data_IF_247216502836
#
_entry.id   IF_247216502836
#
_cell.length_a   1.000
_cell.length_b   1.000
_cell.length_c   1.000
_cell.angle_alpha   90.00
_cell.angle_beta   90.00
_cell.angle_gamma   90.00
#
_symmetry.space_group_name_H-M   'P 1'
#
loop_
_entity.id
_entity.type
_entity.pdbx_description
1 polymer ?
#
# COMPACT_ATOMS: atom_id res chain seq x y z
N UNK A 1 39.63 -40.39 13.92
CA UNK A 1 39.59 -39.17 14.42
C UNK A 1 39.01 -38.10 13.95
N UNK A 2 38.49 -37.07 14.41
CA UNK A 2 37.86 -36.25 14.05
C UNK A 2 38.70 -35.05 13.77
N UNK A 3 39.03 -34.57 12.30
CA UNK A 3 39.85 -32.98 12.34
C UNK A 3 38.27 -32.50 12.32
N UNK A 4 39.01 -31.78 13.03
CA UNK A 4 38.21 -30.33 13.53
C UNK A 4 38.82 -29.25 12.85
N UNK A 5 37.36 -28.83 12.13
CA UNK A 5 37.49 -27.81 11.04
C UNK A 5 38.18 -26.19 11.92
N UNK A 6 39.38 -25.75 12.32
CA UNK A 6 39.71 -24.59 12.79
C UNK A 6 39.37 -23.77 11.96
N UNK A 7 38.79 -22.94 12.08
CA UNK A 7 38.52 -21.94 10.51
C UNK A 7 40.53 -20.69 10.73
N UNK A 8 40.74 -20.93 9.79
CA UNK A 8 42.40 -20.41 9.22
C UNK A 8 42.27 -18.68 9.41
N UNK A 9 42.65 -18.21 10.34
CA UNK A 9 42.38 -16.75 10.82
C UNK A 9 43.81 -15.93 9.64
N UNK A 10 43.98 -16.59 8.48
CA UNK A 10 44.83 -16.39 7.45
C UNK A 10 44.14 -15.37 6.70
N UNK A 11 43.23 -15.47 6.25
CA UNK A 11 42.43 -15.38 5.37
C UNK A 11 41.29 -13.92 5.77
N UNK A 12 41.42 -13.29 6.46
CA UNK A 12 40.70 -12.06 7.38
C UNK A 12 41.82 -10.77 7.31
N UNK A 13 41.63 -9.78 6.66
CA UNK A 13 42.07 -8.81 7.04
C UNK A 13 41.54 -7.37 7.59
N UNK A 14 41.93 -6.43 8.17
CA UNK A 14 41.36 -4.70 8.15
C UNK A 14 40.34 -4.12 6.93
N UNK A 15 39.37 -4.25 6.81
CA UNK A 15 39.06 -3.98 5.26
C UNK A 15 38.20 -4.71 4.91
N UNK A 16 38.07 -6.31 5.09
CA UNK A 16 37.56 -7.13 4.46
C UNK A 16 36.33 -6.95 4.51
N UNK A 17 35.28 -7.11 3.73
CA UNK A 17 33.63 -7.62 3.27
C UNK A 17 33.47 -8.49 4.20
N UNK A 18 32.63 -8.56 5.06
CA UNK A 18 32.36 -10.03 5.72
C UNK A 18 30.69 -10.38 5.90
N UNK A 19 30.22 -11.65 5.60
CA UNK A 19 28.93 -11.81 5.94
C UNK A 19 29.32 -12.86 7.10
N UNK A 20 28.16 -12.42 8.69
CA UNK A 20 27.90 -12.96 9.54
C UNK A 20 27.41 -14.72 9.44
N UNK A 21 27.83 -15.86 9.39
CA UNK A 21 26.68 -16.71 9.62
C UNK A 21 26.49 -17.43 10.61
N UNK A 22 24.72 -17.79 10.72
CA UNK A 22 24.31 -17.81 11.88
C UNK A 22 24.91 -19.48 12.74
N UNK A 23 25.74 -20.04 11.91
CA UNK A 23 25.48 -22.00 12.65
C UNK A 23 26.75 -21.72 13.42
N UNK A 24 27.40 -20.49 13.86
CA UNK A 24 27.98 -20.51 15.82
C UNK A 24 27.81 -18.90 16.87
N UNK A 25 26.99 -18.49 16.52
CA UNK A 25 26.01 -17.29 17.00
C UNK A 25 25.80 -17.79 18.26
N UNK A 26 26.32 -18.48 19.16
CA UNK A 26 25.66 -19.43 20.33
C UNK A 26 25.61 -17.88 21.91
N UNK A 27 26.13 -16.90 21.54
CA UNK A 27 25.77 -16.01 22.57
C UNK A 27 25.16 -14.60 21.70
N UNK A 28 24.93 -14.73 20.74
CA UNK A 28 25.18 -13.34 20.30
C UNK A 28 23.55 -13.01 19.70
N UNK A 29 23.31 -12.03 19.20
CA UNK A 29 21.95 -11.37 19.28
C UNK A 29 20.88 -11.80 17.75
N UNK A 30 20.19 -12.29 18.03
CA UNK A 30 19.66 -13.19 16.67
C UNK A 30 19.27 -12.28 15.12
N UNK A 31 19.18 -11.15 15.30
CA UNK A 31 19.43 -10.44 14.42
C UNK A 31 20.93 -9.58 13.78
N UNK A 32 22.04 -10.62 13.55
CA UNK A 32 23.36 -10.71 13.13
C UNK A 32 23.08 -11.46 12.28
N UNK A 33 22.45 -12.37 12.44
CA UNK A 33 22.27 -13.77 11.29
C UNK A 33 22.25 -13.02 9.92
N UNK A 34 23.36 -13.24 9.37
CA UNK A 34 23.32 -13.05 7.71
C UNK A 34 23.45 -11.76 7.64
N UNK A 35 24.27 -10.68 8.58
CA UNK A 35 24.61 -9.39 8.22
C UNK A 35 25.86 -9.42 7.56
N UNK A 36 25.66 -8.12 6.93
CA UNK A 36 27.12 -8.20 6.24
C UNK A 36 27.95 -6.36 7.13
N UNK A 37 28.95 -6.51 6.79
CA UNK A 37 29.93 -5.48 7.07
C UNK A 37 31.28 -5.11 6.97
N UNK A 38 32.27 -4.57 7.54
CA UNK A 38 33.75 -4.58 7.32
C UNK A 38 34.21 -4.76 8.83
N UNK A 39 35.43 -5.59 8.06
CA UNK A 39 36.62 -5.59 9.12
C UNK A 39 37.07 -4.43 9.99
N UNK A 40 36.68 -3.48 10.90
CA UNK A 40 37.53 -2.44 11.70
C UNK A 40 38.86 -3.07 12.51
N UNK A 41 38.86 -4.26 12.98
CA UNK A 41 40.00 -4.58 14.08
C UNK A 41 39.84 -5.95 14.19
N UNK A 42 40.73 -6.83 14.73
CA UNK A 42 40.71 -8.31 14.69
C UNK A 42 41.53 -8.40 15.93
N UNK A 43 41.32 -9.05 17.04
CA UNK A 43 41.46 -9.07 18.04
C UNK A 43 41.76 -10.49 18.99
N UNK A 44 42.74 -11.19 17.91
CA UNK A 44 42.79 -12.83 18.42
C UNK A 44 41.86 -13.92 17.70
N UNK A 45 40.85 -14.12 19.03
CA UNK A 45 39.26 -14.96 18.16
C UNK A 45 38.35 -14.28 17.86
N UNK A 46 38.55 -12.90 18.26
CA UNK A 46 37.04 -12.11 17.96
C UNK A 46 37.70 -11.17 16.63
N UNK A 47 36.72 -10.34 16.09
CA UNK A 47 36.84 -10.05 14.81
C UNK A 47 35.85 -8.12 15.01
N UNK A 48 36.26 -6.90 15.12
CA UNK A 48 34.80 -5.63 15.40
C UNK A 48 34.48 -6.00 13.69
N UNK A 49 33.68 -5.84 13.76
CA UNK A 49 32.60 -5.86 12.22
C UNK A 49 31.68 -4.43 12.35
N UNK A 50 31.87 -3.37 11.51
CA UNK A 50 31.47 -2.83 11.43
C UNK A 50 30.03 -3.07 10.45
N UNK A 51 28.67 -2.95 10.98
CA UNK A 51 27.59 -3.42 10.10
C UNK A 51 27.20 -2.38 8.94
N UNK A 52 26.57 -2.96 7.61
CA UNK A 52 26.33 -2.49 7.15
C UNK A 52 24.93 -1.41 7.24
N UNK A 53 24.42 -0.56 7.29
CA UNK A 53 22.91 -0.01 7.30
C UNK A 53 22.32 -0.93 6.59
N UNK A 54 20.88 -1.69 7.03
CA UNK A 54 20.01 -2.28 6.11
C UNK A 54 19.11 -1.26 5.53
N UNK A 55 18.71 -1.22 4.56
CA UNK A 55 17.42 -0.45 3.97
C UNK A 55 16.37 -0.50 4.19
N UNK A 56 16.00 -0.90 5.29
CA UNK A 56 14.68 -0.65 6.25
C UNK A 56 14.80 -0.37 7.36
N UNK A 57 14.58 0.30 7.64
CA UNK A 57 15.20 1.37 9.06
C UNK A 57 15.03 0.82 10.61
N UNK A 58 15.76 0.15 10.92
CA UNK A 58 15.73 -0.40 12.73
C UNK A 58 16.70 -0.11 13.24
N UNK A 59 17.91 0.01 12.73
CA UNK A 59 19.43 -0.05 13.15
C UNK A 59 20.15 0.96 12.82
N UNK A 60 21.04 1.67 13.38
CA UNK A 60 22.24 2.51 13.06
C UNK A 60 23.36 1.53 12.60
N UNK A 61 23.96 2.14 12.00
CA UNK A 61 25.16 1.52 11.94
C UNK A 61 26.25 1.63 13.01
N UNK A 62 26.70 0.60 13.69
CA UNK A 62 27.83 0.39 15.00
C UNK A 62 28.22 -1.39 14.96
N UNK A 63 29.55 -1.01 15.80
CA UNK A 63 30.44 -1.74 15.60
C UNK A 63 30.14 -3.18 16.48
N UNK A 64 30.00 -4.53 16.43
CA UNK A 64 29.96 -5.47 16.77
C UNK A 64 31.09 -6.38 16.93
N UNK A 65 30.97 -7.54 18.28
CA UNK A 65 32.37 -8.09 18.29
C UNK A 65 31.91 -9.38 17.78
N UNK A 66 32.57 -10.25 16.85
CA UNK A 66 32.22 -11.55 16.78
C UNK A 66 33.19 -12.57 16.72
N UNK A 67 33.27 -13.74 16.59
CA UNK A 67 33.84 -14.42 16.49
C UNK A 67 34.53 -14.83 15.13
N UNK A 68 35.81 -15.32 14.77
CA UNK A 68 36.15 -15.12 13.14
C UNK A 68 35.65 -16.31 12.78
N UNK A 69 35.43 -17.56 13.13
CA UNK A 69 34.33 -18.77 13.15
C UNK A 69 33.40 -18.69 12.77
N UNK A 70 32.36 -17.19 12.66
CA UNK A 70 31.35 -17.18 12.30
C UNK A 70 31.58 -16.08 10.89
N UNK A 71 32.64 -15.90 10.56
CA UNK A 71 32.83 -14.72 9.32
C UNK A 71 32.76 -15.71 8.13
N UNK A 72 32.60 -15.11 6.97
CA UNK A 72 32.80 -15.32 5.27
C UNK A 72 32.89 -14.51 4.49
N UNK A 73 33.98 -14.65 3.85
CA UNK A 73 34.69 -13.21 3.31
C UNK A 73 33.34 -13.03 1.89
N UNK A 74 32.84 -11.95 2.09
CA UNK A 74 32.01 -12.03 0.65
C UNK A 74 32.58 -11.66 -0.42
N UNK A 75 32.07 -12.66 -1.57
CA UNK A 75 33.71 -12.62 -3.14
C UNK A 75 34.01 -13.92 -2.78
N UNK A 76 33.94 -14.70 -1.98
CA UNK A 76 34.71 -16.41 -2.01
C UNK A 76 34.30 -17.46 -1.85
N UNK A 77 32.64 -17.32 -2.31
CA UNK A 77 31.78 -18.39 -2.86
C UNK A 77 31.88 -18.86 -4.38
N UNK A 78 33.35 -19.41 -4.58
CA UNK A 78 33.92 -20.00 -5.66
C UNK A 78 35.14 -20.30 -5.66
N UNK A 79 34.54 -21.93 -5.05
CA UNK A 79 35.36 -22.72 -4.77
C UNK A 79 35.53 -23.36 -3.34
N UNK A 80 34.74 -24.60 -3.47
CA UNK A 80 35.32 -26.09 -2.33
C UNK A 80 33.46 -26.43 -2.01
N UNK A 81 33.10 -26.90 -3.36
CA UNK A 81 32.14 -28.24 -3.09
C UNK A 81 31.95 -28.83 -4.46
N UNK A 82 33.36 -29.48 -4.66
CA UNK A 82 33.79 -30.27 -5.64
C UNK A 82 34.54 -31.89 -5.21
N UNK A 83 34.13 -32.45 -4.99
CA UNK A 83 35.17 -33.88 -4.29
C UNK A 83 34.00 -34.86 -3.68
N UNK A 84 33.34 -35.03 -4.25
CA UNK A 84 33.06 -36.98 -3.67
C UNK A 84 31.73 -37.19 -5.36
N UNK A 85 32.46 -37.60 -6.03
CA UNK A 85 31.81 -38.94 -6.90
C UNK A 85 30.53 -38.89 -7.64
N UNK A 86 30.35 -39.04 -8.77
CA UNK A 86 29.00 -39.86 -10.00
C UNK A 86 29.44 -39.20 -11.59
N UNK A 87 29.22 -39.96 -12.35
CA UNK A 87 30.79 -39.83 -12.98
C UNK A 87 30.20 -39.69 -14.22
N UNK A 88 31.59 -39.55 -15.39
CA UNK A 88 31.79 -38.77 -16.88
C UNK A 88 30.33 -38.67 -17.87
N UNK A 89 29.97 -37.47 -18.01
CA UNK A 89 29.58 -37.06 -19.32
C UNK A 89 29.55 -35.56 -19.46
N UNK A 90 29.95 -35.14 -20.64
CA UNK A 90 30.04 -33.48 -21.30
C UNK A 90 30.47 -32.66 -20.65
N UNK A 91 31.38 -32.45 -21.30
CA UNK A 91 32.30 -31.60 -21.39
C UNK A 91 32.03 -31.42 -23.39
N UNK A 92 31.19 -30.63 -23.19
CA UNK A 92 30.74 -29.42 -24.58
C UNK A 92 29.51 -28.87 -24.50
N UNK A 93 29.30 -27.73 -24.41
CA UNK A 93 27.88 -27.12 -24.39
C UNK A 93 28.53 -25.27 -24.20
N UNK A 94 28.76 -25.27 -24.51
CA UNK A 94 29.38 -23.34 -24.89
C UNK A 94 28.86 -23.28 -26.12
N UNK A 95 27.26 -24.09 -26.34
CA UNK A 95 26.42 -23.94 -27.50
C UNK A 95 26.03 -22.44 -27.58
N UNK A 96 25.77 -21.43 -28.39
CA UNK A 96 25.93 -19.91 -28.73
C UNK A 96 23.72 -20.19 -28.27
N UNK A 97 23.28 -19.60 -26.89
CA UNK A 97 22.28 -19.72 -26.70
C UNK A 97 20.98 -18.92 -28.07
N UNK A 98 20.21 -19.56 -28.35
CA UNK A 98 19.54 -18.72 -29.47
C UNK A 98 19.05 -17.45 -29.04
N UNK A 99 19.03 -16.98 -30.19
CA UNK A 99 18.96 -15.30 -29.70
C UNK A 99 17.26 -15.53 -30.18
N UNK A 100 16.31 -15.05 -29.33
CA UNK A 100 14.97 -15.10 -29.51
C UNK A 100 14.26 -13.85 -30.21
N UNK A 101 13.48 -13.58 -31.03
CA UNK A 101 12.61 -12.55 -31.37
C UNK A 101 11.68 -11.93 -30.60
N UNK A 102 12.09 -9.91 -30.41
CA UNK A 102 10.97 -10.08 -29.54
C UNK A 102 10.36 -8.96 -29.99
N UNK A 103 9.23 -9.29 -30.17
CA UNK A 103 7.66 -8.53 -30.62
C UNK A 103 6.92 -7.83 -29.76
N UNK A 104 7.50 -6.32 -30.05
CA UNK A 104 7.02 -5.06 -29.24
C UNK A 104 5.34 -5.32 -28.82
N UNK A 105 4.32 -5.45 -29.64
CA UNK A 105 2.94 -6.17 -29.11
C UNK A 105 3.11 -7.09 -27.81
N UNK A 106 3.91 -8.17 -28.23
CA UNK A 106 3.80 -9.04 -26.86
C UNK A 106 4.23 -8.54 -25.78
N UNK A 107 5.58 -7.74 -26.16
CA UNK A 107 6.66 -7.19 -25.16
C UNK A 107 5.57 -6.54 -24.34
N UNK A 108 5.29 -5.14 -25.24
CA UNK A 108 4.27 -4.03 -24.72
C UNK A 108 2.84 -4.39 -24.02
N UNK A 109 2.16 -5.69 -23.67
CA UNK A 109 0.97 -6.50 -22.79
C UNK A 109 1.71 -5.66 -21.60
N UNK A 110 2.22 -6.50 -21.23
CA UNK A 110 2.99 -6.09 -19.65
C UNK A 110 3.68 -5.14 -19.84
N UNK A 111 3.02 -3.86 -18.31
CA UNK A 111 3.71 -3.08 -18.37
C UNK A 111 5.37 -3.40 -17.80
N UNK A 112 6.05 -2.23 -18.21
CA UNK A 112 8.06 -2.76 -17.79
C UNK A 112 8.03 -2.65 -15.93
N UNK A 113 9.04 -3.61 -15.44
CA UNK A 113 8.90 -3.31 -13.99
C UNK A 113 9.49 -1.99 -13.23
N UNK A 114 9.26 -1.94 -12.43
CA UNK A 114 9.88 -0.71 -11.79
C UNK A 114 11.37 -0.79 -11.44
N UNK A 115 12.29 0.16 -11.42
CA UNK A 115 13.41 -0.19 -11.34
C UNK A 115 14.00 -1.00 -9.88
N UNK A 116 12.92 -1.35 -9.25
CA UNK A 116 12.97 -1.44 -7.83
C UNK A 116 12.79 -3.06 -7.64
N UNK A 117 11.54 -3.43 -8.67
CA UNK A 117 11.58 -4.69 -8.66
C UNK A 117 12.09 -5.30 -9.79
N UNK A 118 12.85 -4.41 -10.89
CA UNK A 118 13.99 -4.80 -11.62
C UNK A 118 15.43 -4.71 -11.24
N UNK A 119 15.77 -4.58 -10.23
CA UNK A 119 16.67 -4.31 -8.98
C UNK A 119 16.72 -6.15 -8.32
N UNK A 120 15.32 -6.15 -7.46
CA UNK A 120 15.54 -7.50 -6.90
C UNK A 120 15.58 -8.42 -8.02
N UNK A 121 14.53 -8.23 -9.47
CA UNK A 121 14.58 -9.40 -10.34
C UNK A 121 16.23 -9.95 -10.48
N UNK A 122 17.13 -8.35 -10.67
CA UNK A 122 18.23 -8.74 -11.46
C UNK A 122 19.36 -9.63 -10.04
N UNK A 123 19.45 -9.20 -8.75
CA UNK A 123 19.63 -9.45 -7.38
C UNK A 123 19.83 -11.32 -7.78
N UNK A 124 18.35 -11.82 -7.88
CA UNK A 124 17.29 -13.07 -7.85
C UNK A 124 18.60 -14.13 -8.78
N UNK A 125 18.44 -13.40 -10.05
CA UNK A 125 18.92 -13.86 -11.12
C UNK A 125 20.57 -13.95 -10.91
N UNK A 126 21.46 -13.25 -10.20
CA UNK A 126 22.62 -13.46 -9.70
C UNK A 126 22.19 -14.97 -9.20
N UNK A 127 22.26 -14.52 -7.75
CA UNK A 127 22.31 -16.24 -6.91
C UNK A 127 21.86 -17.43 -7.38
N UNK A 128 20.58 -17.28 -8.31
CA UNK A 128 19.71 -18.73 -8.66
C UNK A 128 19.81 -18.89 -10.22
N UNK A 129 20.41 -18.30 -10.89
CA UNK A 129 20.18 -18.52 -12.25
C UNK A 129 18.95 -18.12 -12.53
N UNK A 130 18.50 -18.04 -14.03
CA UNK A 130 17.22 -18.61 -14.84
C UNK A 130 16.63 -19.84 -14.47
N UNK A 131 15.91 -20.11 -13.10
CA UNK A 131 15.31 -21.12 -13.27
C UNK A 131 13.90 -21.81 -14.00
N UNK A 132 13.61 -20.65 -13.84
CA UNK A 132 12.11 -20.58 -14.34
C UNK A 132 12.12 -20.18 -16.64
N UNK A 133 11.67 -21.43 -17.06
CA UNK A 133 12.26 -21.19 -18.48
C UNK A 133 11.31 -19.62 -19.16
N UNK A 134 11.80 -19.39 -19.99
CA UNK A 134 11.64 -18.60 -21.41
C UNK A 134 10.26 -19.53 -21.50
N UNK A 135 9.62 -18.34 -22.24
CA UNK A 135 7.92 -19.35 -23.16
C UNK A 135 8.00 -18.60 -24.11
N UNK A 136 7.94 -19.24 -25.13
CA UNK A 136 8.47 -19.28 -26.89
C UNK A 136 7.42 -19.58 -27.57
N UNK A 137 7.26 -19.04 -28.78
CA UNK A 137 6.35 -19.85 -29.54
C UNK A 137 7.23 -20.36 -30.49
N UNK A 138 6.84 -21.84 -30.26
CA UNK A 138 7.02 -22.80 -31.14
C UNK A 138 7.43 -22.23 -32.63
N UNK A 139 8.54 -22.95 -33.51
CA UNK A 139 8.46 -22.46 -34.97
C UNK A 139 8.52 -21.25 -35.22
N UNK A 140 8.31 -19.93 -34.38
CA UNK A 140 8.54 -18.78 -34.97
C UNK A 140 9.45 -18.09 -34.30
N UNK A 141 9.89 -18.82 -32.69
CA UNK A 141 10.98 -18.36 -32.09
C UNK A 141 10.95 -16.94 -31.69
N UNK A 142 9.52 -16.24 -31.26
CA UNK A 142 8.98 -15.24 -30.59
C UNK A 142 8.72 -15.31 -29.61
N UNK A 143 9.13 -14.85 -28.21
CA UNK A 143 9.26 -14.18 -27.04
C UNK A 143 7.58 -14.39 -26.36
N UNK A 144 7.07 -14.98 -25.46
CA UNK A 144 5.65 -14.61 -25.18
C UNK A 144 5.71 -14.01 -23.84
N UNK A 145 6.78 -14.83 -22.94
CA UNK A 145 6.34 -14.62 -21.70
C UNK A 145 8.01 -14.76 -20.83
N UNK A 146 8.72 -13.78 -19.88
CA UNK A 146 9.62 -13.90 -19.58
C UNK A 146 10.91 -12.60 -20.32
N UNK A 147 10.63 -11.58 -20.93
CA UNK A 147 10.81 -10.31 -20.97
C UNK A 147 11.95 -9.92 -20.22
N UNK A 148 11.48 -9.62 -18.93
CA UNK A 148 12.70 -9.01 -18.69
C UNK A 148 13.83 -9.67 -17.84
N UNK A 149 13.53 -10.92 -17.56
CA UNK A 149 14.34 -12.06 -17.34
C UNK A 149 15.41 -12.35 -18.92
N UNK A 150 14.54 -12.70 -19.89
CA UNK A 150 15.91 -12.44 -21.00
C UNK A 150 16.47 -11.42 -21.04
N UNK A 151 16.28 -10.17 -21.20
CA UNK A 151 16.91 -9.19 -21.30
C UNK A 151 18.03 -9.43 -20.25
N UNK A 152 17.60 -9.34 -18.82
CA UNK A 152 18.74 -9.40 -17.67
C UNK A 152 19.79 -10.69 -18.17
N UNK A 153 19.22 -11.96 -18.58
CA UNK A 153 19.97 -12.83 -18.54
C UNK A 153 21.14 -12.80 -19.90
N UNK A 154 20.80 -12.32 -20.93
CA UNK A 154 21.51 -11.91 -22.11
C UNK A 154 22.36 -10.39 -21.29
N UNK A 155 22.18 -9.75 -20.60
CA UNK A 155 23.25 -9.19 -20.28
C UNK A 155 23.73 -9.56 -18.99
N UNK A 156 23.78 -10.52 -18.54
CA UNK A 156 25.16 -10.76 -17.67
C UNK A 156 25.13 -12.25 -18.27
N UNK A 157 24.67 -12.37 -19.14
CA UNK A 157 25.45 -13.78 -19.53
C UNK A 157 25.18 -15.14 -18.81
N UNK A 158 23.67 -14.97 -18.07
CA UNK A 158 23.20 -15.98 -17.58
C UNK A 158 22.63 -17.13 -18.79
N UNK A 159 22.59 -18.55 -18.47
CA UNK A 159 22.18 -19.33 -19.21
C UNK A 159 20.75 -19.40 -18.90
N UNK A 160 19.79 -19.81 -19.88
CA UNK A 160 18.34 -20.08 -19.29
C UNK A 160 17.95 -20.70 -20.30
N UNK A 161 16.69 -21.52 -19.89
CA UNK A 161 15.71 -22.55 -20.60
C UNK A 161 14.73 -21.86 -21.15
N UNK A 162 13.98 -22.51 -22.37
CA UNK A 162 13.16 -22.67 -23.23
C UNK A 162 12.00 -23.56 -23.13
N UNK A 163 11.18 -22.77 -22.78
CA UNK A 163 9.84 -23.92 -23.27
C UNK A 163 8.80 -23.46 -24.39
N UNK A 164 8.48 -23.99 -25.11
CA UNK A 164 7.84 -23.97 -26.70
C UNK A 164 5.93 -24.40 -25.94
N UNK A 165 5.62 -22.83 -26.69
CA UNK A 165 4.41 -23.05 -26.99
C UNK A 165 3.55 -23.09 -28.41
N UNK A 166 2.93 -24.43 -28.29
CA UNK A 166 1.98 -24.31 -29.86
C UNK A 166 0.89 -23.28 -29.63
N UNK A 167 0.87 -22.68 -30.76
CA UNK A 167 -0.11 -21.55 -31.34
C UNK A 167 -0.42 -21.40 -32.50
N UNK A 168 -1.46 -21.08 -32.53
CA UNK A 168 -2.64 -21.43 -34.13
C UNK A 168 -2.80 -19.98 -34.95
N UNK A 169 -2.75 -18.66 -33.64
CA UNK A 169 -2.32 -17.22 -34.67
C UNK A 169 -1.78 -16.48 -33.22
N UNK A 170 -1.85 -14.96 -33.92
CA UNK A 170 -1.25 -13.80 -32.56
C UNK A 170 -2.47 -13.46 -32.09
N UNK A 171 -3.25 -14.08 -32.20
CA UNK A 171 -4.61 -14.04 -30.94
C UNK A 171 -4.56 -15.04 -29.90
N UNK A 172 -4.16 -15.70 -30.69
CA UNK A 172 -3.97 -17.39 -29.53
C UNK A 172 -2.48 -16.91 -28.69
N UNK A 173 -1.91 -16.01 -29.00
CA UNK A 173 -0.66 -15.73 -28.70
C UNK A 173 -0.91 -14.75 -27.35
N UNK A 174 -1.84 -13.76 -27.67
CA UNK A 174 -2.42 -12.46 -26.75
C UNK A 174 -3.19 -13.26 -25.43
N UNK A 175 -3.82 -14.04 -26.50
CA UNK A 175 -4.77 -14.75 -25.16
C UNK A 175 -4.02 -15.63 -23.93
N UNK A 176 -3.28 -16.09 -24.36
CA UNK A 176 -1.90 -16.85 -23.86
C UNK A 176 -0.84 -16.22 -22.70
N UNK A 177 -0.35 -15.39 -23.54
CA UNK A 177 0.15 -14.06 -22.68
C UNK A 177 -0.77 -13.62 -21.57
N UNK A 178 -1.98 -13.21 -21.68
CA UNK A 178 -2.82 -12.48 -20.90
C UNK A 178 -3.20 -13.53 -19.52
N UNK A 179 -3.60 -14.78 -20.40
CA UNK A 179 -4.15 -16.21 -19.67
C UNK A 179 -2.63 -16.07 -18.15
N UNK A 180 -1.33 -16.21 -18.88
CA UNK A 180 -0.27 -16.52 -17.64
C UNK A 180 -0.23 -14.98 -16.56
N UNK A 181 0.09 -13.55 -17.15
CA UNK A 181 0.09 -13.16 -16.39
C UNK A 181 -1.74 -12.49 -15.73
N UNK A 182 -2.72 -13.26 -16.22
CA UNK A 182 -3.61 -13.29 -15.03
C UNK A 182 -3.71 -14.25 -14.12
N UNK A 183 -2.76 -15.06 -14.28
CA UNK A 183 -3.00 -16.11 -12.92
C UNK A 183 -1.45 -15.68 -11.66
N UNK A 184 -1.07 -14.47 -11.88
CA UNK A 184 0.14 -13.95 -11.02
C UNK A 184 -0.30 -13.33 -10.04
N UNK A 185 -0.63 -13.03 -8.87
CA UNK A 185 -0.86 -12.85 -7.11
C UNK A 185 -0.35 -11.25 -7.30
N UNK A 186 0.92 -11.09 -8.18
CA UNK A 186 1.52 -9.76 -7.70
C UNK A 186 0.98 -8.54 -9.54
N UNK A 187 -0.54 -8.28 -9.40
CA UNK A 187 -0.55 -7.65 -10.59
C UNK A 187 -1.49 -6.41 -10.20
N UNK A 188 -1.18 -5.40 -10.75
CA UNK A 188 -2.72 -3.92 -10.41
C UNK A 188 -3.67 -4.40 -10.68
N UNK A 189 -4.82 -3.77 -10.05
CA UNK A 189 -6.18 -4.15 -10.84
C UNK A 189 -6.45 -3.68 -12.33
N UNK A 190 -5.59 -2.76 -12.66
CA UNK A 190 -5.59 -1.64 -14.36
C UNK A 190 -4.98 -2.65 -14.81
N UNK A 191 -4.00 -3.09 -14.43
CA UNK A 191 -3.64 -3.98 -15.49
C UNK A 191 -4.06 -5.63 -15.94
N UNK A 192 -4.81 -6.31 -14.64
CA UNK A 192 -5.65 -7.02 -14.78
C UNK A 192 -7.12 -7.09 -15.75
N UNK A 193 -7.19 -5.80 -15.71
CA UNK A 193 -8.43 -4.93 -16.38
C UNK A 193 -8.25 -4.83 -17.94
N UNK A 194 -6.88 -4.58 -17.99
CA UNK A 194 -6.90 -4.51 -19.55
C UNK A 194 -6.25 -5.81 -20.13
N UNK A 195 -5.82 -6.73 -19.61
CA UNK A 195 -5.74 -8.00 -19.63
C UNK A 195 -6.86 -8.62 -20.16
N UNK A 196 -8.24 -8.79 -19.21
CA UNK A 196 -9.19 -9.35 -19.07
C UNK A 196 -9.76 -8.46 -20.80
N UNK A 197 -10.00 -7.48 -20.84
CA UNK A 197 -10.41 -6.79 -21.89
C UNK A 197 -9.60 -7.36 -23.07
N UNK A 198 -8.16 -7.07 -23.25
CA UNK A 198 -7.49 -7.64 -24.85
C UNK A 198 -7.73 -8.93 -24.78
N UNK A 199 -7.62 -9.99 -24.43
CA UNK A 199 -8.50 -11.39 -24.41
C UNK A 199 -10.26 -11.20 -25.10
N UNK A 200 -10.69 -10.35 -24.25
CA UNK A 200 -12.56 -10.61 -25.20
C UNK A 200 -12.01 -10.10 -26.39
N UNK A 201 -11.44 -8.91 -26.50
CA UNK A 201 -11.34 -8.38 -28.03
C UNK A 201 -10.72 -9.42 -28.42
N UNK A 202 -9.73 -10.24 -28.20
CA UNK A 202 -9.22 -11.31 -29.21
C UNK A 202 -9.76 -12.03 -29.88
N UNK A 203 -10.61 -12.74 -28.74
CA UNK A 203 -12.08 -13.89 -29.02
C UNK A 203 -12.92 -13.24 -29.62
N UNK A 204 -13.17 -12.24 -29.50
CA UNK A 204 -14.55 -11.80 -30.12
C UNK A 204 -14.52 -11.56 -31.52
N UNK A 205 -13.45 -10.89 -31.82
CA UNK A 205 -12.75 -10.59 -33.46
C UNK A 205 -12.88 -12.30 -34.26
N UNK A 206 -12.35 -12.99 -33.51
CA UNK A 206 -12.03 -14.37 -34.20
C UNK A 206 -13.36 -15.20 -34.61
N UNK A 207 -14.67 -14.59 -35.25
CA UNK A 207 -15.46 -15.54 -35.69
C UNK A 207 -15.53 -17.00 -35.55
N UNK A 208 -14.47 -17.19 -36.78
CA UNK A 208 -14.38 -18.91 -37.10
C UNK A 208 -13.70 -19.86 -35.96
N UNK A 209 -12.27 -19.13 -35.52
CA UNK A 209 -11.73 -20.38 -34.42
C UNK A 209 -12.02 -20.60 -33.00
N UNK A 210 -13.32 -19.82 -32.52
CA UNK A 210 -13.92 -20.03 -31.17
C UNK A 210 -14.52 -21.01 -30.63
N UNK A 211 -14.96 -21.96 -31.82
CA UNK A 211 -15.70 -23.32 -32.10
C UNK A 211 -14.50 -24.56 -31.43
N UNK A 212 -13.02 -24.23 -31.33
CA UNK A 212 -12.42 -25.62 -30.33
C UNK A 212 -11.48 -24.85 -29.58
N UNK A 213 -12.11 -24.14 -28.67
CA UNK A 213 -10.79 -23.92 -27.49
C UNK A 213 -11.15 -23.79 -26.44
N UNK A 214 -12.37 -24.17 -26.11
CA UNK A 214 -13.08 -24.27 -24.88
C UNK A 214 -13.65 -25.68 -24.47
N UNK A 215 -13.18 -26.63 -24.45
CA UNK A 215 -13.38 -28.16 -23.75
C UNK A 215 -12.61 -28.64 -22.57
N UNK A 216 -12.81 -28.16 -21.36
CA UNK A 216 -12.72 -29.45 -20.73
C UNK A 216 -14.56 -29.90 -20.20
N UNK A 217 -14.00 -31.17 -20.79
CA UNK A 217 -15.48 -32.98 -20.65
C UNK A 217 -16.84 -32.30 -20.42
N UNK A 218 -17.56 -33.05 -21.29
CA UNK A 218 -19.14 -32.54 -21.26
C UNK A 218 -20.14 -32.65 -20.22
N UNK A 219 -20.86 -31.67 -20.30
CA UNK A 219 -22.16 -32.20 -20.43
C UNK A 219 -23.19 -31.34 -20.79
N UNK A 220 -24.31 -30.71 -22.11
CA UNK A 220 -25.10 -29.93 -22.10
C UNK A 220 -25.97 -29.46 -21.44
N UNK A 221 -26.36 -27.76 -21.00
CA UNK A 221 -26.89 -27.64 -20.93
C UNK A 221 -27.47 -26.22 -21.40
N UNK A 222 -28.32 -26.33 -22.51
CA UNK A 222 -29.24 -25.14 -23.27
C UNK A 222 -29.71 -24.38 -22.02
N UNK A 223 -30.21 -22.73 -22.22
CA UNK A 223 -31.04 -21.99 -22.21
C UNK A 223 -30.70 -20.21 -22.44
N UNK A 224 -31.02 -19.91 -23.69
CA UNK A 224 -31.98 -18.93 -24.16
C UNK A 224 -32.23 -17.80 -22.87
N UNK A 225 -31.85 -16.53 -23.28
CA UNK A 225 -33.03 -15.77 -24.46
C UNK A 225 -32.48 -14.30 -24.81
N UNK A 226 -33.29 -14.45 -25.75
CA UNK A 226 -33.40 -12.64 -26.31
C UNK A 226 -35.35 -12.52 -26.53
N UNK A 227 -35.69 -11.64 -25.96
CA UNK A 227 -37.13 -11.37 -26.06
C UNK A 227 -37.58 -10.34 -27.32
N UNK A 228 -38.42 -11.27 -27.93
CA UNK A 228 -39.75 -10.82 -28.66
C UNK A 228 -40.15 -11.91 -29.42
N UNK A 229 -41.60 -12.20 -29.68
CA UNK A 229 -42.46 -13.08 -30.41
C UNK A 229 -42.19 -12.93 -32.09
N UNK A 230 -42.40 -13.95 -32.55
CA UNK A 230 -43.26 -14.78 -33.49
C UNK A 230 -42.83 -15.65 -34.26
N UNK A 231 -43.94 -16.62 -35.04
CA UNK A 231 -43.99 -17.79 -34.96
C UNK A 231 -43.35 -18.75 -36.33
N UNK A 232 -42.49 -19.86 -36.22
CA UNK A 232 -42.58 -21.15 -37.08
C UNK A 232 -41.41 -21.23 -38.24
N UNK A 233 -40.90 -21.84 -38.71
CA UNK A 233 -39.97 -23.25 -37.99
C UNK A 233 -38.57 -23.76 -38.99
N UNK A 234 -37.77 -24.39 -38.53
CA UNK A 234 -36.67 -25.13 -38.88
C UNK A 234 -35.44 -24.51 -39.57
N UNK A 235 -34.43 -24.59 -39.43
CA UNK A 235 -33.25 -24.57 -40.21
C UNK A 235 -31.66 -24.11 -38.88
N UNK A 236 -31.04 -25.12 -38.33
CA UNK A 236 -30.28 -25.27 -38.23
C UNK A 236 -28.99 -24.15 -37.97
N UNK A 237 -28.83 -23.37 -36.77
CA UNK A 237 -27.67 -22.16 -37.06
C UNK A 237 -27.21 -22.64 -35.81
N UNK A 238 -25.81 -22.68 -35.54
CA UNK A 238 -25.19 -23.19 -34.13
C UNK A 238 -24.74 -22.28 -33.87
N UNK A 239 -24.90 -22.94 -32.17
CA UNK A 239 -25.22 -21.95 -30.71
C UNK A 239 -24.08 -20.81 -30.40
N UNK A 240 -23.90 -19.75 -30.83
CA UNK A 240 -22.92 -18.78 -30.21
C UNK A 240 -22.93 -18.67 -29.21
N UNK A 241 -21.74 -18.77 -28.54
CA UNK A 241 -21.20 -19.16 -26.87
C UNK A 241 -20.95 -17.45 -26.91
N UNK A 242 -21.35 -16.47 -25.76
CA UNK A 242 -21.43 -15.33 -24.91
C UNK A 242 -19.73 -15.22 -24.37
N UNK A 243 -19.35 -15.01 -25.20
CA UNK A 243 -17.95 -14.71 -24.77
C UNK A 243 -17.45 -13.99 -23.35
N UNK A 244 -18.10 -13.19 -23.45
CA UNK A 244 -18.57 -12.12 -22.03
C UNK A 244 -18.79 -12.91 -20.81
N UNK A 245 -19.93 -14.13 -21.02
CA UNK A 245 -20.04 -14.73 -20.20
C UNK A 245 -18.88 -15.83 -19.50
N UNK A 246 -18.26 -16.34 -20.66
CA UNK A 246 -17.56 -17.30 -20.60
C UNK A 246 -16.69 -16.51 -19.55
N UNK A 247 -15.81 -15.72 -19.95
CA UNK A 247 -14.88 -15.16 -19.47
C UNK A 247 -15.13 -14.51 -18.11
N UNK A 248 -16.34 -14.06 -17.90
CA UNK A 248 -16.89 -13.40 -16.36
C UNK A 248 -17.28 -14.82 -15.03
N UNK A 249 -17.48 -16.03 -15.63
CA UNK A 249 -17.35 -16.93 -15.16
C UNK A 249 -15.63 -17.64 -14.60
N UNK A 250 -15.08 -17.88 -15.84
CA UNK A 250 -13.66 -17.67 -15.20
C UNK A 250 -12.62 -16.98 -14.58
N UNK A 251 -13.20 -15.45 -14.56
CA UNK A 251 -12.54 -14.55 -13.78
C UNK A 251 -13.07 -14.27 -12.21
N UNK A 252 -14.15 -15.20 -12.21
CA UNK A 252 -15.01 -14.63 -11.04
C UNK A 252 -15.68 -13.54 -10.96
N UNK A 253 -15.82 -12.29 -12.08
CA UNK A 253 -16.11 -11.19 -12.64
C UNK A 253 -17.74 -11.05 -12.91
N UNK A 254 -18.27 -9.65 -12.64
CA UNK A 254 -19.73 -9.42 -13.81
C UNK A 254 -19.33 -9.75 -15.38
N UNK A 255 -20.73 -10.13 -16.06
CA UNK A 255 -20.36 -9.61 -17.73
C UNK A 255 -20.24 -8.77 -17.85
N UNK A 256 -20.47 -7.02 -17.36
CA UNK A 256 -20.77 -5.82 -17.45
C UNK A 256 -19.26 -5.83 -17.59
N UNK A 257 -18.50 -6.64 -16.29
CA UNK A 257 -16.79 -5.76 -15.94
C UNK A 257 -16.03 -6.25 -17.24
N UNK A 258 -16.06 -7.41 -17.70
CA UNK A 258 -15.73 -8.06 -19.02
C UNK A 258 -15.70 -7.52 -20.29
N UNK A 259 -16.90 -6.69 -20.51
CA UNK A 259 -17.17 -5.51 -21.25
C UNK A 259 -16.92 -3.82 -21.31
N UNK A 260 -16.77 -3.69 -19.75
CA UNK A 260 -16.45 -2.35 -19.10
C UNK A 260 -14.25 -2.45 -19.69
N UNK A 261 -13.89 -3.19 -19.30
CA UNK A 261 -12.76 -3.95 -19.09
C UNK A 261 -12.32 -3.66 -20.65
N UNK A 262 -13.03 -4.21 -21.23
CA UNK A 262 -12.80 -4.40 -22.90
C UNK A 262 -12.81 -3.05 -23.89
N UNK A 263 -13.31 -1.79 -23.06
CA UNK A 263 -13.85 -0.30 -23.54
C UNK A 263 -12.65 0.18 -22.52
N UNK A 264 -12.51 0.15 -21.83
CA UNK A 264 -11.17 0.54 -20.91
C UNK A 264 -9.55 -0.20 -21.39
N UNK A 265 -9.44 -0.94 -22.12
CA UNK A 265 -8.50 -1.87 -23.20
C UNK A 265 -8.42 -0.50 -24.17
N UNK A 266 -9.43 -0.54 -25.21
CA UNK A 266 -9.53 0.48 -26.16
C UNK A 266 -9.33 2.11 -25.74
N UNK A 267 -9.59 2.29 -24.81
CA UNK A 267 -9.42 4.10 -24.57
C UNK A 267 -7.49 3.89 -24.19
N UNK A 268 -7.13 2.89 -23.33
CA UNK A 268 -5.56 2.52 -23.21
C UNK A 268 -4.93 2.35 -24.02
N UNK A 269 -5.48 1.31 -25.08
CA UNK A 269 -4.73 1.81 -26.57
C UNK A 269 -4.73 2.85 -27.26
N UNK A 270 -5.69 3.46 -27.14
CA UNK A 270 -5.97 5.08 -27.75
C UNK A 270 -5.03 6.15 -27.85
N UNK A 271 -4.64 5.88 -26.02
CA UNK A 271 -4.06 6.82 -25.67
C UNK A 271 -2.05 6.69 -25.78
N UNK A 272 -2.45 5.25 -26.11
CA UNK A 272 -0.79 4.93 -26.07
C UNK A 272 -0.34 5.05 -27.61
N UNK A 273 -1.28 4.95 -29.04
CA UNK A 273 -0.94 5.34 -29.76
C UNK A 273 -1.26 6.59 -30.46
N UNK A 274 -1.62 7.83 -29.25
CA UNK A 274 -1.50 8.99 -29.19
C UNK A 274 0.00 9.31 -28.76
N UNK A 275 -0.15 8.93 -27.63
CA UNK A 275 0.93 9.49 -27.02
C UNK A 275 2.43 8.64 -26.52
N UNK A 276 2.10 7.66 -27.01
CA UNK A 276 3.74 6.01 -27.07
C UNK A 276 2.98 5.40 -25.88
N UNK A 277 3.67 4.19 -25.45
CA UNK A 277 3.36 3.45 -25.12
C UNK A 277 4.02 4.23 -23.53
N UNK A 278 4.94 4.79 -23.15
CA UNK A 278 4.97 5.57 -21.50
C UNK A 278 3.95 5.83 -20.94
N UNK A 279 2.68 6.41 -21.41
CA UNK A 279 1.48 6.64 -20.87
C UNK A 279 0.66 5.40 -20.59
N UNK A 280 0.83 4.55 -21.67
CA UNK A 280 -0.22 3.34 -20.83
C UNK A 280 0.70 2.40 -19.88
N UNK A 281 1.59 2.28 -20.06
CA UNK A 281 2.79 1.50 -18.43
C UNK A 281 2.37 2.76 -17.31
N UNK A 282 2.62 4.29 -17.77
CA UNK A 282 2.11 4.60 -16.00
C UNK A 282 0.60 4.33 -15.92
N UNK A 283 -0.38 4.11 -16.61
CA UNK A 283 -1.82 4.20 -16.64
C UNK A 283 -2.11 2.52 -15.40
N UNK A 284 -0.91 1.68 -16.23
CA UNK A 284 -1.55 0.26 -15.43
C UNK A 284 -0.59 0.19 -14.28
N UNK A 285 0.74 0.44 -13.98
CA UNK A 285 1.52 0.87 -13.15
C UNK A 285 1.35 1.12 -11.79
N UNK A 286 0.06 2.22 -11.94
CA UNK A 286 -0.36 3.16 -10.88
C UNK A 286 0.70 4.11 -10.42
N UNK A 287 1.82 4.16 -11.24
CA UNK A 287 2.57 5.28 -11.20
C UNK A 287 2.10 6.32 -11.03
N UNK A 288 1.42 6.92 -11.41
CA UNK A 288 0.50 7.96 -11.62
C UNK A 288 -1.07 7.60 -11.12
N UNK A 289 -1.82 8.02 -10.38
CA UNK A 289 -2.94 7.60 -9.83
C UNK A 289 -3.96 8.10 -10.91
N UNK A 290 -4.45 7.53 -11.85
CA UNK A 290 -5.36 7.97 -12.92
C UNK A 290 -6.60 7.08 -13.02
N UNK A 291 -7.77 7.31 -12.19
CA UNK A 291 -8.88 6.77 -12.43
C UNK A 291 -9.22 6.47 -13.60
N UNK A 292 -10.00 4.91 -14.05
CA UNK A 292 -10.60 4.74 -15.31
C UNK A 292 -11.22 5.41 -15.99
N UNK A 293 -12.12 6.39 -15.18
CA UNK A 293 -13.08 7.71 -15.53
C UNK A 293 -12.01 8.15 -16.41
N UNK A 294 -11.18 8.91 -15.61
CA UNK A 294 -10.54 9.92 -16.67
C UNK A 294 -9.54 9.81 -18.04
N UNK A 295 -9.21 7.71 -17.83
CA UNK A 295 -8.74 7.51 -18.85
C UNK A 295 -9.64 7.25 -20.04
N UNK A 296 -11.20 7.16 -19.77
CA UNK A 296 -12.24 7.20 -20.44
C UNK A 296 -12.36 8.49 -21.29
N UNK A 297 -12.45 9.40 -20.33
CA UNK A 297 -12.22 10.77 -20.50
C UNK A 297 -11.49 11.20 -21.91
N UNK A 298 -10.18 11.35 -21.79
CA UNK A 298 -9.37 11.10 -22.14
C UNK A 298 -9.06 10.68 -23.37
N UNK A 299 -9.40 9.31 -23.89
CA UNK A 299 -9.31 8.43 -24.83
C UNK A 299 -10.63 9.30 -26.06
N UNK A 300 -12.29 9.46 -25.34
CA UNK A 300 -12.92 10.12 -26.12
C UNK A 300 -12.41 11.55 -26.67
N UNK A 301 -11.06 12.49 -26.00
CA UNK A 301 -10.91 13.93 -26.47
C UNK A 301 -9.98 13.73 -27.57
N UNK A 302 -9.11 12.55 -27.10
CA UNK A 302 -8.05 12.35 -28.21
C UNK A 302 -8.39 11.68 -29.82
N UNK A 303 -9.41 11.38 -29.75
CA UNK A 303 -10.52 10.88 -30.91
C UNK A 303 -10.96 11.86 -31.59
N UNK A 304 -11.23 13.45 -30.93
CA UNK A 304 -12.02 14.35 -30.99
C UNK A 304 -11.32 15.83 -31.50
N UNK A 305 -10.55 16.20 -30.61
CA UNK A 305 -9.99 16.94 -30.39
C UNK A 305 -8.35 17.33 -30.52
N UNK A 306 -7.08 18.34 -30.34
CA UNK A 306 -6.03 18.42 -31.05
C UNK A 306 -5.34 17.69 -30.33
N UNK A 307 -4.12 17.18 -29.99
CA UNK A 307 -2.61 16.75 -29.31
C UNK A 307 -2.51 17.10 -28.19
N UNK A 308 -2.30 18.80 -28.99
CA UNK A 308 -2.00 19.40 -27.30
C UNK A 308 -2.75 19.75 -26.69
N UNK A 309 -4.58 20.14 -26.70
CA UNK A 309 -5.43 20.21 -25.54
C UNK A 309 -5.59 19.12 -24.95
N UNK A 310 -4.96 17.90 -25.45
CA UNK A 310 -5.69 16.50 -25.17
C UNK A 310 -4.43 16.04 -23.94
N UNK A 311 -3.03 16.76 -24.34
CA UNK A 311 -1.71 16.91 -23.75
C UNK A 311 -2.02 17.48 -22.22
N UNK A 312 -2.68 18.85 -22.39
CA UNK A 312 -3.26 19.55 -21.74
C UNK A 312 -4.37 19.38 -20.27
N UNK A 313 -4.94 18.46 -21.10
CA UNK A 313 -5.74 17.78 -20.00
C UNK A 313 -5.07 17.04 -19.44
N UNK A 314 -4.12 15.44 -19.91
CA UNK A 314 -3.70 14.83 -19.34
C UNK A 314 -2.41 15.20 -18.07
N UNK A 315 -2.01 16.46 -18.58
CA UNK A 315 -0.92 17.09 -17.66
C UNK A 315 -1.51 17.74 -16.34
N UNK A 316 -3.35 18.19 -16.91
CA UNK A 316 -3.79 19.28 -15.84
C UNK A 316 -4.19 17.69 -14.48
N UNK A 317 -4.48 16.90 -15.12
CA UNK A 317 -5.21 15.65 -14.32
C UNK A 317 -3.59 14.75 -13.54
N UNK A 318 -2.72 14.70 -13.98
CA UNK A 318 -1.84 14.57 -13.41
C UNK A 318 -1.13 15.29 -12.20
N UNK A 319 -1.35 16.71 -12.82
CA UNK A 319 -1.28 17.61 -11.31
C UNK A 319 -2.21 17.90 -10.23
N UNK A 320 -3.74 17.40 -10.73
CA UNK A 320 -4.26 17.18 -9.47
C UNK A 320 -4.27 16.07 -8.68
N UNK A 321 -3.51 15.04 -9.41
CA UNK A 321 -3.23 13.48 -8.15
C UNK A 321 -2.49 13.97 -7.21
N UNK A 322 -0.93 15.23 -8.08
CA UNK A 322 0.07 15.66 -6.66
C UNK A 322 -0.50 16.37 -5.82
N UNK A 323 -1.27 17.12 -6.36
CA UNK A 323 -1.99 18.35 -5.36
C UNK A 323 -2.88 17.31 -4.21
N UNK A 324 -3.72 16.13 -4.47
CA UNK A 324 -4.66 15.52 -3.30
C UNK A 324 -3.50 15.00 -2.59
N UNK A 325 -2.54 14.32 -3.20
CA UNK A 325 -1.45 13.56 -2.52
C UNK A 325 -1.24 14.68 -1.28
N UNK A 326 -0.39 15.81 -1.89
CA UNK A 326 0.09 17.04 -0.93
C UNK A 326 -0.98 17.34 0.10
N UNK A 327 -2.13 17.20 -0.27
CA UNK A 327 -2.81 17.77 0.75
C UNK A 327 -3.53 16.41 1.54
N UNK A 328 -3.62 15.23 1.10
CA UNK A 328 -3.08 14.17 1.92
C UNK A 328 -2.33 13.87 2.92
N UNK A 329 -1.05 13.99 2.84
CA UNK A 329 0.36 14.43 2.81
C UNK A 329 0.65 15.27 3.90
N UNK A 330 0.09 16.82 3.82
CA UNK A 330 0.75 17.87 4.67
C UNK A 330 0.70 17.21 6.20
N UNK A 331 1.14 17.21 7.01
CA UNK A 331 1.55 16.65 8.29
C UNK A 331 0.20 17.26 8.85
N UNK A 332 -0.75 16.67 9.64
CA UNK A 332 -1.78 17.21 10.23
C UNK A 332 -1.39 17.63 11.27
N UNK A 333 -1.62 19.23 11.17
CA UNK A 333 -1.50 19.86 12.40
C UNK A 333 -1.76 19.25 14.25
N UNK A 334 -1.15 19.25 15.15
CA UNK A 334 -1.30 18.56 15.94
C UNK A 334 -2.26 19.37 16.81
N UNK A 335 -3.39 18.85 17.30
CA UNK A 335 -4.23 19.08 18.26
C UNK A 335 -3.25 20.17 19.00
N UNK A 336 -3.67 21.44 19.01
CA UNK A 336 -2.86 22.55 20.26
C UNK A 336 -3.26 22.55 21.46
N UNK A 337 -4.32 21.70 21.64
CA UNK A 337 -4.83 21.71 23.11
C UNK A 337 -3.92 20.33 23.66
N UNK A 338 -3.91 20.02 25.22
CA UNK A 338 -3.57 19.08 26.11
C UNK A 338 -4.32 19.06 27.25
N UNK A 339 -4.07 17.85 27.76
CA UNK A 339 -5.17 17.70 28.79
C UNK A 339 -4.65 18.29 30.18
N UNK A 340 -5.93 18.98 31.09
CA UNK A 340 -6.06 19.81 32.03
C UNK A 340 -6.11 21.02 31.59
N UNK A 341 -6.05 21.59 30.24
CA UNK A 341 -5.90 22.91 29.64
C UNK A 341 -7.35 23.80 30.08
N UNK A 342 -7.62 25.03 30.84
CA UNK A 342 -8.64 25.30 30.67
C UNK A 342 -8.91 26.60 29.17
N UNK A 343 -9.97 26.22 28.52
CA UNK A 343 -10.16 26.94 27.36
C UNK A 343 -11.80 27.68 27.61
N UNK A 344 -11.92 28.79 27.07
CA UNK A 344 -13.43 29.23 26.90
C UNK A 344 -13.78 28.86 25.76
N UNK A 345 -15.42 28.12 25.34
CA UNK A 345 -16.28 27.87 24.45
C UNK A 345 -16.63 28.93 23.62
N UNK A 346 -16.11 29.10 22.32
CA UNK A 346 -16.56 30.58 21.90
C UNK A 346 -17.74 29.64 20.13
N UNK A 347 -17.76 28.38 20.37
CA UNK A 347 -19.49 27.83 19.61
C UNK A 347 -19.39 28.40 17.99
N UNK A 348 -18.15 28.48 17.13
CA UNK A 348 -17.98 28.85 15.92
C UNK A 348 -18.97 27.60 14.83
N UNK A 349 -20.32 28.11 14.92
CA UNK A 349 -21.23 27.56 14.55
C UNK A 349 -21.72 26.08 14.64
N UNK A 350 -21.18 25.56 16.01
CA UNK A 350 -21.17 24.29 16.57
C UNK A 350 -23.16 24.67 17.24
N UNK A 351 -24.07 24.05 17.20
CA UNK A 351 -25.58 24.08 17.35
C UNK A 351 -25.33 23.27 19.60
N UNK A 352 -24.59 22.65 19.66
CA UNK A 352 -24.41 22.06 20.84
C UNK A 352 -24.13 22.72 21.93
N UNK A 353 -22.98 23.44 21.56
CA UNK A 353 -21.81 24.32 22.54
C UNK A 353 -22.54 25.52 22.21
N UNK A 354 -23.74 25.96 21.47
CA UNK A 354 -24.40 27.31 21.57
C UNK A 354 -25.02 27.57 22.97
N UNK A 355 -25.12 26.69 23.44
CA UNK A 355 -25.84 27.10 25.18
C UNK A 355 -24.44 27.37 25.97
N UNK A 356 -23.48 27.09 25.65
CA UNK A 356 -22.31 26.96 26.44
C UNK A 356 -21.32 28.32 26.16
N UNK A 357 -21.72 29.25 25.56
CA UNK A 357 -20.98 30.12 24.15
C UNK A 357 -20.20 31.04 25.62
N UNK A 358 -19.00 31.54 25.86
CA UNK A 358 -18.76 32.11 26.72
C UNK A 358 -18.07 31.47 27.87
N UNK A 359 -19.24 30.11 28.03
CA UNK A 359 -18.60 29.38 29.44
C UNK A 359 -17.28 28.71 29.41
N UNK A 360 -16.47 28.92 30.60
CA UNK A 360 -15.02 27.96 30.49
C UNK A 360 -15.51 26.61 30.64
N UNK A 361 -14.32 25.47 30.09
CA UNK A 361 -13.97 24.41 29.81
C UNK A 361 -12.95 23.59 30.49
N UNK A 362 -12.90 22.55 30.55
CA UNK A 362 -11.44 21.68 31.08
C UNK A 362 -11.36 20.86 29.82
N UNK A 363 -9.98 20.70 29.47
CA UNK A 363 -9.58 19.83 28.55
C UNK A 363 -9.53 18.69 29.11
N UNK A 364 -10.62 17.07 29.08
CA UNK A 364 -10.19 16.02 29.79
C UNK A 364 -9.40 14.75 29.05
N UNK A 365 -9.56 15.01 27.15
CA UNK A 365 -9.04 14.07 26.62
C UNK A 365 -8.60 15.19 25.15
N UNK A 366 -7.17 14.57 24.51
CA UNK A 366 -6.81 14.83 23.39
C UNK A 366 -7.00 14.03 22.36
N UNK A 367 -7.81 13.93 21.08
CA UNK A 367 -7.58 13.22 19.75
C UNK A 367 -7.27 13.80 18.83
N UNK A 368 -6.97 13.49 17.75
CA UNK A 368 -6.00 14.03 16.92
C UNK A 368 -7.18 15.17 16.03
N UNK A 369 -8.74 15.44 15.96
CA UNK A 369 -9.18 16.29 15.33
C UNK A 369 -10.12 16.61 16.11
N UNK A 370 -9.90 16.20 17.60
CA UNK A 370 -11.06 16.88 19.12
C UNK A 370 -10.38 16.88 20.52
N UNK A 371 -11.26 17.66 20.77
CA UNK A 371 -10.93 17.44 22.51
C UNK A 371 -12.48 16.61 23.19
N UNK A 372 -12.11 15.80 24.18
CA UNK A 372 -13.07 15.47 24.77
C UNK A 372 -12.89 16.75 26.07
N UNK A 373 -14.18 17.78 26.14
CA UNK A 373 -13.89 19.19 27.15
C UNK A 373 -15.20 18.47 28.35
N UNK A 374 -15.09 18.74 29.83
CA UNK A 374 -15.57 19.07 30.25
C UNK A 374 -16.51 20.56 30.96
N UNK A 375 -17.34 20.73 31.13
CA UNK A 375 -18.09 22.27 31.69
C UNK A 375 -18.85 21.67 32.86
N UNK A 376 -19.25 23.08 33.43
CA UNK A 376 -20.08 22.47 34.84
C UNK A 376 -21.37 21.75 34.81
N UNK A 377 -21.78 21.99 33.43
CA UNK A 377 -23.07 21.23 33.07
C UNK A 377 -23.47 19.10 33.08
N UNK A 378 -21.92 19.69 32.13
CA UNK A 378 -22.20 17.89 31.28
C UNK A 378 -20.56 17.71 30.68
N UNK A 379 -19.94 16.82 29.90
CA UNK A 379 -18.88 16.54 29.47
C UNK A 379 -19.40 16.15 28.26
N UNK A 380 -18.81 16.63 27.45
CA UNK A 380 -18.35 16.57 25.58
C UNK A 380 -17.54 15.13 25.06
N UNK A 381 -17.58 14.16 24.83
CA UNK A 381 -16.35 13.54 24.26
C UNK A 381 -15.54 14.33 22.87
N UNK A 382 -16.29 15.08 22.12
CA UNK A 382 -15.90 15.86 20.52
C UNK A 382 -16.29 16.86 20.13
N UNK A 383 -15.32 17.63 20.90
CA UNK A 383 -15.23 19.13 20.37
C UNK A 383 -14.01 19.45 19.23
N UNK A 384 -14.72 19.84 18.49
CA UNK A 384 -13.52 20.51 17.24
C UNK A 384 -12.63 21.76 18.52
N UNK A 385 -11.44 21.64 18.21
CA UNK A 385 -10.48 22.39 18.29
C UNK A 385 -11.04 24.05 18.22
N UNK A 386 -11.33 24.40 16.74
CA UNK A 386 -12.02 25.70 16.70
C UNK A 386 -12.73 26.24 17.31
N UNK A 387 -13.62 25.58 18.37
CA UNK A 387 -14.49 26.20 18.68
C UNK A 387 -14.18 26.26 20.60
N UNK A 388 -13.05 26.30 20.59
CA UNK A 388 -12.11 26.51 21.87
C UNK A 388 -11.42 27.52 22.20
N UNK A 389 -11.01 28.38 22.54
CA UNK A 389 -10.14 29.23 23.11
C UNK A 389 -9.28 29.30 24.41
N UNK A 390 -7.77 29.41 24.40
CA UNK A 390 -7.14 29.05 25.30
C UNK A 390 -6.84 30.01 26.62
N UNK A 391 -7.11 29.51 27.81
CA UNK A 391 -7.01 30.71 28.68
C UNK A 391 -6.21 30.88 29.45
N UNK A 392 -4.87 31.56 29.37
CA UNK A 392 -3.95 31.53 29.75
C UNK A 392 -3.63 32.26 31.14
N UNK A 393 -2.39 31.71 32.18
CA UNK A 393 -2.65 32.98 33.17
C UNK A 393 -3.48 32.19 34.40
N UNK A 394 -3.89 30.98 34.08
CA UNK A 394 -5.27 29.93 35.13
C UNK A 394 -4.14 29.17 35.86
N UNK A 395 -4.59 28.98 37.02
CA UNK A 395 -4.23 27.30 37.54
C UNK A 395 -5.23 26.24 37.15
N UNK A 396 -4.80 25.36 36.44
CA UNK A 396 -5.56 24.35 35.71
C UNK A 396 -5.74 23.75 36.83
N UNK A 397 -5.22 23.07 38.16
CA UNK A 397 -5.80 22.50 39.10
C UNK A 397 -6.74 23.11 39.56
N UNK A 398 -6.87 24.18 40.23
CA UNK A 398 -7.92 24.96 41.04
C UNK A 398 -8.80 24.84 39.88
N UNK A 399 -9.14 25.56 38.53
CA UNK A 399 -9.96 25.43 37.56
C UNK A 399 -10.34 23.81 38.10
N UNK A 400 -9.95 23.12 37.53
CA UNK A 400 -11.01 21.56 37.91
C UNK A 400 -11.17 21.62 39.05
N UNK A 401 -10.89 21.94 40.40
CA UNK A 401 -11.83 21.97 41.17
C UNK A 401 -12.93 22.54 41.50
N UNK A 402 -12.79 24.29 41.10
CA UNK A 402 -13.88 24.65 41.13
C UNK A 402 -15.15 24.12 39.89
N UNK A 403 -14.47 23.62 38.83
CA UNK A 403 -15.74 22.51 37.69
C UNK A 403 -15.92 22.34 38.62
N UNK A 404 -15.49 20.93 39.13
CA UNK A 404 -16.11 19.71 39.85
C UNK A 404 -17.18 20.46 41.03
N UNK A 405 -16.88 21.27 41.69
CA UNK A 405 -17.92 22.16 42.63
C UNK A 405 -19.23 22.81 42.32
N UNK A 406 -19.03 23.35 41.18
CA UNK A 406 -19.79 23.76 40.36
C UNK A 406 -21.16 23.00 39.87
N UNK A 407 -20.33 21.92 39.22
CA UNK A 407 -21.11 20.62 38.19
C UNK A 407 -21.89 20.20 39.29
N UNK A 408 -21.34 19.54 40.27
CA UNK A 408 -21.90 18.68 42.03
C UNK A 408 -23.04 19.58 42.11
N UNK A 409 -22.78 20.95 42.29
CA UNK A 409 -24.06 21.49 42.61
C UNK A 409 -25.23 21.77 41.71
N UNK A 410 -24.31 22.00 40.37
CA UNK A 410 -26.03 21.87 39.35
C UNK A 410 -26.45 20.85 38.73
N UNK A 411 -25.71 19.44 39.23
CA UNK A 411 -26.68 18.20 39.49
C UNK A 411 -27.85 18.37 40.69
N UNK A 412 -27.60 18.80 41.15
CA UNK A 412 -28.79 19.30 43.03
C UNK A 412 -29.67 20.45 42.85
N UNK A 413 -29.02 21.28 41.83
CA UNK A 413 -29.98 22.37 41.65
C UNK A 413 -30.89 21.80 40.75
N UNK A 414 -30.37 20.95 39.39
CA UNK A 414 -31.51 20.70 38.66
C UNK A 414 -32.74 19.89 38.78
N UNK A 415 -32.23 18.73 39.83
CA UNK A 415 -33.17 18.03 40.73
C UNK A 415 -34.21 18.89 41.49
N UNK A 416 -33.60 20.12 42.01
CA UNK A 416 -34.43 20.97 42.71
C UNK A 416 -35.67 21.63 42.22
N UNK A 417 -35.17 22.09 40.91
CA UNK A 417 -35.76 23.01 39.90
C UNK A 417 -35.73 24.33 40.25
N UNK A 418 -34.45 24.53 41.12
CA UNK A 418 -34.24 25.93 41.38
C UNK A 418 -34.13 26.91 40.26
N UNK A 419 -34.67 28.26 39.61
CA UNK A 419 -34.08 28.92 38.99
C UNK A 419 -32.95 29.69 39.13
N UNK A 420 -32.97 30.52 39.89
CA UNK A 420 -32.30 31.34 40.57
C UNK A 420 -30.55 31.02 40.86
N UNK A 421 -30.80 29.87 41.45
CA UNK A 421 -29.60 29.07 41.56
C UNK A 421 -28.94 28.57 40.50
N UNK A 422 -29.61 28.25 39.52
CA UNK A 422 -29.31 27.85 38.01
C UNK A 422 -28.51 29.29 37.69
N UNK A 423 -29.32 30.41 37.51
CA UNK A 423 -28.37 31.75 37.08
C UNK A 423 -27.31 31.79 37.76
N UNK A 424 -27.04 31.69 38.89
CA UNK A 424 -26.11 32.06 39.81
C UNK A 424 -24.75 30.71 39.11
N UNK A 425 -25.11 29.95 38.79
CA UNK A 425 -24.26 28.68 38.63
C UNK A 425 -23.51 29.42 36.75
N UNK A 426 -24.69 29.42 36.12
CA UNK A 426 -24.86 30.11 34.63
C UNK A 426 -23.54 31.14 34.82
N UNK A 427 -23.86 32.11 35.26
CA UNK A 427 -22.53 33.18 36.14
C UNK A 427 -21.39 33.18 35.97
N UNK A 428 -21.09 32.04 37.05
CA UNK A 428 -19.85 31.28 37.67
C UNK A 428 -19.27 30.61 36.43
N UNK A 429 -20.29 30.07 35.30
CA UNK A 429 -19.27 29.19 34.62
C UNK A 429 -18.85 30.21 33.14
N UNK A 430 -19.13 31.53 33.32
CA UNK A 430 -18.41 32.58 32.89
C UNK A 430 -17.49 33.75 33.20
N UNK A 431 -17.22 33.46 34.21
CA UNK A 431 -15.98 33.99 34.82
C UNK A 431 -14.48 33.86 34.06
N UNK A 432 -14.08 35.49 33.49
CA UNK A 432 -12.67 35.37 33.23
C UNK A 432 -11.36 34.57 33.41
N UNK A 433 -11.50 34.57 35.20
CA UNK A 433 -10.49 33.81 35.74
C UNK A 433 -11.15 32.31 36.62
N UNK A 434 -11.66 30.86 36.14
CA UNK A 434 -12.06 30.33 36.29
C UNK A 434 -10.97 29.84 38.01
N UNK A 435 -9.99 30.05 37.89
CA UNK A 435 -9.14 30.05 39.00
C UNK A 435 -8.98 30.40 40.70
N UNK A 436 -9.69 31.55 40.10
CA UNK A 436 -9.45 32.58 41.15
C UNK A 436 -10.59 33.09 41.45
N UNK A 437 -11.75 32.51 42.19
CA UNK A 437 -12.93 33.72 42.62
C UNK A 437 -13.00 34.56 43.46
N UNK A 438 -13.83 35.71 42.95
CA UNK A 438 -13.60 36.78 44.48
C UNK A 438 -14.30 36.43 45.48
N UNK A 439 -13.74 37.10 46.17
CA UNK A 439 -14.44 36.74 48.02
C UNK A 439 -16.26 36.62 47.91
N UNK A 440 -16.88 37.36 47.24
CA UNK A 440 -17.91 37.18 46.88
C UNK A 440 -18.42 36.26 46.34
N UNK A 441 -17.78 35.72 44.90
CA UNK A 441 -18.58 34.47 44.08
C UNK A 441 -18.32 33.34 45.05
N UNK A 442 -16.84 33.12 45.72
CA UNK A 442 -16.55 31.69 46.51
C UNK A 442 -17.72 31.99 48.28
N UNK A 443 -18.37 33.13 48.31
CA UNK A 443 -18.90 33.07 49.51
C UNK A 443 -20.54 32.70 48.81
N UNK A 444 -20.79 33.06 47.44
CA UNK A 444 -22.36 32.74 47.04
C UNK A 444 -22.14 30.86 46.98
N UNK A 445 -21.09 30.61 46.22
CA UNK A 445 -20.78 29.06 45.89
C UNK A 445 -20.67 28.74 47.28
N UNK A 446 -20.53 29.51 48.62
CA UNK A 446 -20.01 28.34 49.83
C UNK A 446 -21.89 28.19 50.17
N UNK A 447 -22.56 29.40 50.38
CA UNK A 447 -24.03 29.17 50.51
C UNK A 447 -24.50 27.93 50.08
N UNK A 448 -24.47 28.32 48.62
CA UNK A 448 -24.97 26.99 47.58
C UNK A 448 -24.74 25.40 48.00
N UNK A 449 -23.74 25.51 48.03
CA UNK A 449 -22.90 24.23 48.81
C UNK A 449 -23.56 23.95 50.10
N UNK A 450 -23.46 24.93 51.25
CA UNK A 450 -23.73 24.54 52.35
C UNK A 450 -25.75 24.42 52.47
N UNK A 451 -26.33 25.04 51.61
CA UNK A 451 -27.73 24.24 51.51
C UNK A 451 -27.80 23.05 51.24
N UNK A 452 -27.61 22.75 49.90
CA UNK A 452 -27.52 21.31 49.54
C UNK A 452 -27.00 20.47 50.15
N UNK A 453 -26.09 20.84 51.39
CA UNK A 453 -25.32 19.91 52.07
C UNK A 453 -24.26 19.11 51.13
N UNK A 454 -23.57 19.57 50.71
CA UNK A 454 -22.82 19.01 49.58
C UNK A 454 -20.78 19.47 50.32
N UNK A 455 -20.94 20.26 51.50
CA UNK A 455 -19.46 20.26 52.25
C UNK A 455 -20.11 19.54 53.26
N UNK A 456 -18.82 18.87 53.82
CA UNK A 456 -18.20 17.85 55.07
C UNK A 456 -18.80 18.99 56.24
N UNK A 457 -20.13 18.38 57.01
CA UNK A 457 -20.29 18.84 58.28
C UNK A 457 -18.71 18.91 58.81
N UNK A 458 -18.58 20.76 59.06
CA UNK A 458 -17.37 21.02 59.91
C UNK A 458 -17.16 19.80 61.50
N UNK A 459 -16.34 18.94 62.00
CA UNK A 459 -15.86 18.46 62.96
C UNK A 459 -16.30 19.21 63.99
N UNK A 460 -17.34 19.61 64.88
CA UNK A 460 -17.11 20.68 66.12
C UNK A 460 -16.10 20.36 67.55
#
# INVERSE_FOLDING_TARGET
MNLAFRPDKSNFHVGSRVQIQPQSLDNHPKYLAYAYGEIKEINGAEVSVLLDEPNNQAYKSHITQVPVSCLTLVGAESKLQELEQVPNGTSELHDSQPILNIDPEFQNLIPPLSDEEKFLLEAQLKESGCLSPLMVWKGKGILLDGHNRYQLCQKLQIPYNIAEVELASRDAAICWIANNQLGRRNMTPETASYLRGKRYLSLKGNREDNLKQNLPNGNSCRSAEEDSSQDLPDGDNPIAIDTAKALAEKYKVGERTIRNDAKYTQAVDTLALTFGEPVKHSILTRADKFPKKDVLELASAASTQEKEHVQKMLDNKLNKSDIVDQIKNKQRVPNPHHKGEVCQIISKGDPELKAFGGAWCIIVQVNPHSCGIKTWKEEFPTVKPENLETIYGVCEQKAAENCDRILKLFQKVHEDYEPTYMAILEALSKVRDPSKFTPRQEYLLTILEQEYKLLPCASS
#
